data_IF_208518102540
#
_entry.id   IF_208518102540
#
_cell.length_a   1.000
_cell.length_b   1.000
_cell.length_c   1.000
_cell.angle_alpha   90.00
_cell.angle_beta   90.00
_cell.angle_gamma   90.00
#
_symmetry.space_group_name_H-M   'P 1'
#
loop_
_entity.id
_entity.type
_entity.pdbx_description
1 polymer ?
#
# COMPACT_ATOMS: atom_id res chain seq x y z
N UNK A 1 -22.83 7.65 -13.31
CA UNK A 1 -22.29 7.83 -11.86
C UNK A 1 -21.23 6.60 -11.51
N UNK A 2 -20.07 7.12 -11.29
CA UNK A 2 -18.56 6.60 -10.82
C UNK A 2 -19.08 6.04 -9.95
N UNK A 3 -18.84 4.75 -9.25
CA UNK A 3 -19.46 4.26 -8.00
C UNK A 3 -18.87 4.12 -7.51
N UNK A 4 -19.13 4.36 -6.07
CA UNK A 4 -18.07 4.51 -4.60
C UNK A 4 -17.46 2.92 -3.78
N UNK A 5 -16.45 2.75 -5.31
CA UNK A 5 -15.15 1.93 -4.56
C UNK A 5 -14.70 1.68 -3.27
N UNK A 6 -14.81 3.55 -2.63
CA UNK A 6 -14.03 3.80 -1.58
C UNK A 6 -14.87 3.02 -0.55
N UNK A 7 -16.16 3.59 -0.54
CA UNK A 7 -17.21 3.32 0.41
C UNK A 7 -17.22 1.66 0.77
N UNK A 8 -17.00 1.36 -0.75
CA UNK A 8 -17.19 -0.23 -0.51
C UNK A 8 -16.26 -1.11 0.05
N UNK A 9 -15.18 -0.47 -0.30
CA UNK A 9 -13.62 -1.54 0.00
C UNK A 9 -13.72 -1.29 1.84
N UNK A 10 -13.98 0.51 2.19
CA UNK A 10 -13.78 0.65 3.73
C UNK A 10 -14.93 0.65 4.68
N UNK A 11 -15.90 0.38 4.30
CA UNK A 11 -16.99 0.18 4.97
C UNK A 11 -17.88 -1.33 4.97
N UNK A 12 -17.99 -1.20 3.25
CA UNK A 12 -19.41 -2.48 3.17
C UNK A 12 -18.47 -3.86 3.63
N UNK A 13 -17.47 -4.41 2.51
CA UNK A 13 -16.50 -5.00 2.66
C UNK A 13 -16.13 -5.31 4.52
N UNK A 14 -15.44 -4.49 5.38
CA UNK A 14 -15.03 -4.15 6.65
C UNK A 14 -16.27 -5.03 6.91
N UNK A 15 -17.12 -4.17 7.20
CA UNK A 15 -18.32 -4.66 8.20
C UNK A 15 -18.52 -5.93 7.60
N UNK A 16 -18.90 -6.32 6.79
CA UNK A 16 -19.48 -7.65 6.27
C UNK A 16 -18.44 -8.53 6.86
N UNK A 17 -17.13 -8.49 6.78
CA UNK A 17 -16.30 -9.98 6.83
C UNK A 17 -16.09 -9.55 8.78
N UNK A 18 -16.32 -8.38 9.38
CA UNK A 18 -16.21 -8.57 10.89
C UNK A 18 -17.93 -9.29 11.62
N UNK A 19 -18.77 -8.72 10.57
CA UNK A 19 -19.80 -9.08 10.88
C UNK A 19 -20.35 -11.13 10.79
N UNK A 20 -19.69 -11.54 9.60
CA UNK A 20 -19.90 -12.90 9.10
C UNK A 20 -19.01 -13.80 9.26
N UNK A 21 -17.56 -13.62 9.17
CA UNK A 21 -16.15 -14.28 9.28
C UNK A 21 -15.42 -13.67 10.66
N UNK A 22 -15.31 -14.98 11.02
CA UNK A 22 -13.93 -15.34 12.55
C UNK A 22 -12.96 -14.36 12.22
N UNK A 23 -13.10 -12.77 11.81
CA UNK A 23 -12.02 -12.14 11.46
C UNK A 23 -11.89 -11.63 12.44
N UNK A 24 -10.21 -10.84 13.02
CA UNK A 24 -10.06 -10.06 14.17
C UNK A 24 -10.91 -8.28 14.07
N UNK A 25 -10.37 -8.10 14.85
CA UNK A 25 -11.33 -6.39 15.55
C UNK A 25 -10.76 -5.41 14.99
N UNK A 26 -9.35 -5.61 15.71
CA UNK A 26 -8.57 -4.53 15.75
C UNK A 26 -7.95 -4.13 14.12
N UNK A 27 -7.59 -2.95 13.98
CA UNK A 27 -7.22 -2.52 12.72
C UNK A 27 -5.73 -3.15 12.77
N UNK A 28 -4.69 -3.37 13.23
CA UNK A 28 -3.36 -3.68 13.59
C UNK A 28 -3.20 -5.23 12.94
N UNK A 29 -4.41 -5.97 12.86
CA UNK A 29 -4.67 -7.29 12.58
C UNK A 29 -5.27 -7.40 10.50
N UNK A 30 -5.59 -6.55 10.29
CA UNK A 30 -5.75 -5.90 9.09
C UNK A 30 -4.81 -5.24 7.77
N UNK A 31 -4.63 -6.25 7.15
CA UNK A 31 -4.23 -5.58 5.86
C UNK A 31 -3.81 -5.41 4.80
N UNK A 32 -4.27 -4.07 3.61
CA UNK A 32 -4.59 -4.15 2.56
C UNK A 32 -3.50 -4.48 1.30
N UNK A 33 -3.60 -4.97 0.28
CA UNK A 33 -2.31 -5.12 -0.47
C UNK A 33 -3.02 -4.67 -1.72
N UNK A 34 -2.02 -4.64 -2.63
CA UNK A 34 -2.56 -4.81 -4.37
C UNK A 34 -1.60 -4.68 -5.02
N UNK A 35 -1.52 -4.15 -6.76
CA UNK A 35 -0.69 -4.33 -7.67
C UNK A 35 -0.88 -3.28 -8.78
N UNK A 36 0.10 -2.42 -8.53
CA UNK A 36 -0.12 -1.43 -10.30
C UNK A 36 -1.40 -0.49 -9.98
N UNK A 37 -2.23 -0.23 -10.54
CA UNK A 37 -3.26 0.80 -9.91
C UNK A 37 -4.04 0.32 -8.43
N UNK A 38 -3.95 -1.41 -8.20
CA UNK A 38 -4.23 -1.47 -7.09
C UNK A 38 -3.36 -1.44 -5.94
N UNK A 39 -2.14 -1.06 -6.72
CA UNK A 39 -1.24 -0.65 -5.62
C UNK A 39 -1.18 0.83 -5.03
N UNK A 40 -1.56 1.56 -5.86
CA UNK A 40 -1.80 3.21 -5.67
C UNK A 40 -2.56 3.01 -4.99
N UNK A 41 -4.08 1.86 -5.03
CA UNK A 41 -5.10 2.28 -4.30
C UNK A 41 -5.15 1.90 -3.00
N UNK A 42 -4.06 0.64 -2.71
CA UNK A 42 -3.41 0.61 -1.39
C UNK A 42 -3.09 1.29 -0.27
N UNK A 43 -2.50 2.03 -0.66
CA UNK A 43 -1.54 2.90 -0.71
C UNK A 43 -2.44 4.42 -0.05
N UNK A 44 -3.08 4.47 -1.08
CA UNK A 44 -4.15 5.68 -0.69
C UNK A 44 -5.18 5.39 0.22
N UNK A 45 -5.96 4.13 0.56
CA UNK A 45 -6.85 3.65 1.09
C UNK A 45 -6.27 3.31 2.88
N UNK A 46 -5.13 2.51 2.64
CA UNK A 46 -4.39 2.14 3.81
C UNK A 46 -3.64 3.59 4.50
N UNK A 47 -3.18 4.23 3.95
CA UNK A 47 -2.91 5.86 4.97
C UNK A 47 -3.90 6.33 5.20
N UNK A 48 -4.98 6.88 4.84
CA UNK A 48 -6.32 7.43 4.64
C UNK A 48 -7.33 7.03 6.06
N UNK A 49 -7.05 5.56 6.13
CA UNK A 49 -7.52 4.36 7.13
C UNK A 49 -6.95 3.78 7.90
N UNK A 50 -6.29 4.67 8.81
CA UNK A 50 -5.30 4.13 9.78
C UNK A 50 -5.99 3.38 11.00
N UNK A 51 -7.36 3.44 11.08
CA UNK A 51 -8.18 2.83 11.83
C UNK A 51 -8.92 1.76 11.59
N UNK A 52 -8.98 1.34 10.07
CA UNK A 52 -9.13 0.11 9.18
C UNK A 52 -7.41 -0.91 8.97
N UNK A 53 -6.75 -0.34 8.88
CA UNK A 53 -5.66 -1.44 8.08
C UNK A 53 -4.03 -0.46 8.77
N UNK A 54 -3.54 -1.94 9.68
CA UNK A 54 -2.56 -1.53 10.44
C UNK A 54 -0.86 -1.64 9.12
N UNK A 55 -1.36 -2.11 8.72
CA UNK A 55 -0.23 -2.99 6.97
C UNK A 55 -0.52 -2.46 6.01
N UNK A 56 0.07 -2.02 5.55
CA UNK A 56 -0.11 -2.06 3.64
C UNK A 56 1.24 -2.71 2.91
N UNK A 57 0.47 -3.51 2.00
CA UNK A 57 1.40 -3.86 1.22
C UNK A 57 1.37 -3.93 -0.53
N UNK A 58 1.66 -2.76 -0.95
CA UNK A 58 1.55 -2.27 -2.32
C UNK A 58 2.95 -2.85 -2.76
N UNK A 59 2.89 -3.22 -4.09
CA UNK A 59 4.00 -3.58 -5.20
C UNK A 59 3.48 -2.86 -6.48
N UNK A 60 4.50 -2.00 -6.94
CA UNK A 60 3.83 -1.52 -8.41
C UNK A 60 3.30 -0.21 -8.40
N UNK A 61 3.14 0.61 -7.31
CA UNK A 61 2.37 1.92 -7.02
C UNK A 61 2.95 3.20 -8.04
N UNK A 62 1.93 3.58 -8.24
CA UNK A 62 1.68 4.84 -8.89
C UNK A 62 2.22 6.05 -8.12
N UNK A 63 2.37 7.42 -8.02
CA UNK A 63 3.04 8.42 -7.24
C UNK A 63 1.55 9.19 -6.75
N UNK A 64 0.71 9.15 -7.80
CA UNK A 64 -0.86 9.40 -8.00
C UNK A 64 -2.08 8.92 -8.94
N UNK A 65 -3.15 8.81 -8.10
CA UNK A 65 -3.89 8.48 -9.12
C UNK A 65 -3.92 8.83 -10.91
N UNK A 66 -3.99 7.99 -11.89
CA UNK A 66 -3.30 8.65 -13.40
C UNK A 66 -5.05 7.90 -14.00
N UNK A 67 -5.38 8.69 -14.70
CA UNK A 67 -6.18 8.46 -16.00
C UNK A 67 -6.35 9.20 -17.15
N UNK A 68 -5.22 9.55 -17.93
CA UNK A 68 -5.15 10.51 -19.02
C UNK A 68 -3.97 11.92 -18.28
N UNK A 69 -4.60 12.81 -18.36
CA UNK A 69 -3.96 14.33 -17.29
C UNK A 69 -4.82 14.33 -16.22
N UNK A 70 -3.75 14.81 -15.35
CA UNK A 70 -4.59 15.30 -13.97
C UNK A 70 -5.39 16.20 -14.16
N UNK A 71 -5.98 16.90 -15.30
CA UNK A 71 -6.99 17.97 -15.20
C UNK A 71 -8.04 17.28 -15.78
N UNK A 72 -7.70 16.03 -16.28
CA UNK A 72 -8.75 15.29 -16.71
C UNK A 72 -9.22 14.15 -15.75
N UNK A 73 -8.00 13.88 -14.75
CA UNK A 73 -8.31 12.77 -13.74
C UNK A 73 -9.33 13.80 -12.85
N UNK A 74 -9.48 15.12 -12.46
CA UNK A 74 -9.84 15.95 -11.22
C UNK A 74 -11.12 16.38 -12.13
N UNK A 75 -11.63 16.64 -13.14
CA UNK A 75 -12.70 17.32 -13.62
C UNK A 75 -13.84 15.93 -13.70
N UNK A 76 -13.54 14.57 -14.31
CA UNK A 76 -14.12 13.49 -14.57
C UNK A 76 -14.59 12.50 -12.76
N UNK A 77 -13.40 12.38 -12.10
CA UNK A 77 -13.53 11.43 -11.25
C UNK A 77 -13.90 11.92 -9.54
N UNK A 78 -13.22 13.57 -9.77
CA UNK A 78 -13.50 14.21 -8.22
C UNK A 78 -14.33 15.75 -8.75
N UNK A 79 -15.17 15.35 -9.79
CA UNK A 79 -16.31 16.79 -10.03
C UNK A 79 -15.28 17.97 -10.21
N UNK A 80 -14.15 17.86 -10.24
CA UNK A 80 -13.44 19.53 -10.51
C UNK A 80 -12.74 20.03 -9.07
N UNK A 81 -12.73 18.86 -8.25
CA UNK A 81 -12.45 19.34 -6.88
C UNK A 81 -11.02 18.76 -6.63
N UNK A 82 -9.92 19.84 -6.42
CA UNK A 82 -8.76 19.52 -6.36
C UNK A 82 -8.08 18.78 -5.11
N UNK A 83 -9.24 19.84 -4.20
CA UNK A 83 -8.52 19.29 -3.05
C UNK A 83 -9.38 17.80 -2.78
N UNK A 84 -9.91 17.09 -2.88
CA UNK A 84 -10.42 15.89 -3.18
C UNK A 84 -9.27 14.73 -3.41
N UNK A 85 -8.37 15.13 -4.87
CA UNK A 85 -8.13 14.84 -5.32
C UNK A 85 -6.33 14.71 -4.68
N UNK A 86 -5.83 15.90 -4.27
CA UNK A 86 -4.97 15.88 -3.63
C UNK A 86 -4.69 15.31 -2.43
N UNK A 87 -5.92 14.41 -1.61
CA UNK A 87 -6.44 13.82 -0.82
C UNK A 87 -5.91 12.01 -0.77
N UNK A 88 -6.40 11.95 -1.94
CA UNK A 88 -6.04 10.77 -2.68
C UNK A 88 -4.30 10.27 -2.90
N UNK A 89 -3.45 11.12 -3.47
CA UNK A 89 -2.44 11.59 -3.43
C UNK A 89 -1.52 10.65 -2.25
N UNK A 90 -0.77 9.02 -2.43
CA UNK A 90 -0.33 8.80 -1.50
C UNK A 90 0.47 9.15 0.08
N UNK A 91 1.38 9.90 -0.86
CA UNK A 91 2.27 10.94 -0.35
C UNK A 91 1.87 11.96 0.75
N UNK A 92 0.72 12.77 0.44
CA UNK A 92 -0.10 13.31 1.02
C UNK A 92 -1.28 12.69 1.99
N UNK A 93 -1.59 11.90 1.77
CA UNK A 93 -2.29 10.76 2.25
C UNK A 93 -1.22 10.38 3.71
N UNK A 94 -0.13 9.78 3.47
CA UNK A 94 0.94 9.34 4.31
C UNK A 94 1.06 10.60 5.23
N UNK A 95 1.15 11.49 4.79
CA UNK A 95 1.64 13.35 5.40
C UNK A 95 0.39 13.81 6.67
N UNK A 96 -0.43 13.25 5.79
CA UNK A 96 -2.14 13.58 6.72
C UNK A 96 -2.89 12.78 7.92
N UNK A 97 -1.59 11.99 7.83
CA UNK A 97 -2.10 11.20 8.96
C UNK A 97 -0.64 10.63 9.73
N UNK A 98 0.03 11.45 9.91
CA UNK A 98 1.16 11.45 10.51
C UNK A 98 1.13 12.17 11.95
N UNK A 99 1.58 11.29 12.80
CA UNK A 99 2.69 10.17 13.15
C UNK A 99 1.45 8.89 13.06
N UNK A 100 1.93 7.85 11.68
CA UNK A 100 1.57 6.42 11.78
C UNK A 100 2.31 5.38 12.64
N UNK A 101 2.09 4.67 13.04
CA UNK A 101 2.82 3.41 13.89
C UNK A 101 2.49 1.92 12.53
N UNK A 102 1.69 2.41 11.65
CA UNK A 102 1.15 1.13 10.42
C UNK A 102 2.37 0.75 10.13
N UNK A 103 2.79 -0.75 9.49
CA UNK A 103 3.51 -1.02 8.78
C UNK A 103 3.41 -0.63 7.20
N UNK A 104 4.38 -0.89 6.53
CA UNK A 104 4.58 -0.36 5.22
C UNK A 104 5.68 -1.63 4.54
N UNK A 105 5.15 -2.20 3.71
CA UNK A 105 6.14 -3.12 2.80
C UNK A 105 5.91 -2.89 1.58
N UNK A 106 6.81 -2.08 1.10
CA UNK A 106 6.46 -1.40 -0.21
C UNK A 106 7.59 -2.31 -1.32
N UNK A 107 7.23 -2.91 -2.56
CA UNK A 107 7.60 -3.49 -3.33
C UNK A 107 7.72 -2.97 -4.76
N UNK A 108 8.46 -2.88 -6.08
CA UNK A 108 8.46 -3.12 -7.29
C UNK A 108 9.51 -4.27 -7.74
N UNK A 109 9.58 -4.59 -8.89
CA UNK A 109 10.37 -5.16 -9.77
C UNK A 109 11.80 -4.13 -10.08
N UNK A 110 12.99 -5.17 -10.24
CA UNK A 110 14.15 -4.32 -10.52
C UNK A 110 13.97 -3.82 -12.00
N UNK A 111 13.50 -4.55 -12.71
CA UNK A 111 13.14 -3.91 -14.35
C UNK A 111 12.46 -2.96 -14.13
N UNK A 112 11.12 -2.81 -13.44
CA UNK A 112 10.10 -1.48 -13.59
C UNK A 112 10.80 -0.70 -12.71
N UNK A 113 11.60 0.13 -13.66
CA UNK A 113 12.58 1.73 -13.23
C UNK A 113 11.45 2.73 -12.30
N UNK A 114 10.24 2.86 -13.33
CA UNK A 114 9.31 3.63 -12.97
C UNK A 114 8.63 3.10 -11.54
N UNK A 115 8.40 2.47 -11.11
CA UNK A 115 7.76 1.95 -10.03
C UNK A 115 9.21 1.90 -8.68
N UNK A 116 10.21 1.79 -9.14
CA UNK A 116 11.09 1.54 -8.55
C UNK A 116 11.50 3.21 -7.15
N UNK A 117 11.55 4.06 -8.81
CA UNK A 117 11.60 5.46 -8.29
C UNK A 117 10.12 5.86 -7.85
N UNK A 118 9.17 5.29 -7.96
CA UNK A 118 8.05 5.54 -7.08
C UNK A 118 8.54 5.19 -5.61
N UNK A 119 8.67 4.55 -5.47
CA UNK A 119 8.86 3.70 -3.95
C UNK A 119 10.15 4.45 -3.51
N UNK A 120 11.14 4.52 -3.88
CA UNK A 120 12.04 5.51 -3.19
C UNK A 120 11.47 6.95 -2.98
N UNK A 121 10.69 7.29 -3.35
CA UNK A 121 9.74 8.31 -3.13
C UNK A 121 9.19 8.50 -1.93
N UNK A 122 8.27 7.44 -2.18
CA UNK A 122 7.14 7.23 -0.94
C UNK A 122 7.94 6.76 0.02
N UNK A 123 8.76 5.89 0.19
CA UNK A 123 9.31 5.07 1.69
C UNK A 123 9.97 6.02 2.23
N UNK A 124 10.93 6.94 2.11
CA UNK A 124 11.38 8.21 3.39
C UNK A 124 9.96 8.98 3.76
N UNK A 125 8.87 9.35 3.07
CA UNK A 125 7.93 9.80 3.42
C UNK A 125 7.15 9.21 4.85
N UNK A 126 6.45 7.98 4.30
CA UNK A 126 6.28 7.26 5.34
C UNK A 126 7.37 7.16 6.42
N UNK A 127 8.27 6.62 6.22
CA UNK A 127 9.20 6.85 7.31
C UNK A 127 9.66 8.04 8.07
N UNK A 128 9.54 8.56 7.89
CA UNK A 128 9.54 9.86 8.59
C UNK A 128 7.80 10.54 9.20
N UNK A 129 7.13 9.55 8.53
CA UNK A 129 5.59 9.81 9.03
C UNK A 129 5.36 8.90 10.35
N UNK A 130 6.53 7.86 10.49
CA UNK A 130 6.52 7.34 11.79
C UNK A 130 6.00 5.86 11.64
N UNK A 131 6.42 5.20 10.27
CA UNK A 131 5.79 4.25 9.79
C UNK A 131 6.75 3.37 9.74
N UNK A 132 6.77 2.13 10.21
CA UNK A 132 7.78 0.92 10.25
C UNK A 132 7.93 0.36 8.67
N UNK A 133 9.11 0.83 7.90
CA UNK A 133 8.96 0.82 6.81
C UNK A 133 9.73 -0.18 6.07
N UNK A 134 9.73 -1.09 5.30
CA UNK A 134 10.69 -2.00 4.26
C UNK A 134 10.58 -1.75 3.12
N UNK A 135 11.39 -1.34 2.07
CA UNK A 135 11.36 -0.89 0.60
C UNK A 135 12.09 -2.15 -0.16
N UNK A 136 11.82 -2.84 -1.04
CA UNK A 136 12.34 -3.90 -1.84
C UNK A 136 12.16 -3.55 -3.29
N UNK A 137 13.49 -4.36 -3.56
CA UNK A 137 12.88 -4.47 -5.16
C UNK A 137 13.24 -5.96 -5.53
N UNK A 138 11.83 -7.01 -6.48
CA UNK A 138 12.11 -8.19 -6.28
C UNK A 138 13.07 -8.20 -7.94
N UNK A 139 13.89 -9.30 -7.65
CA UNK A 139 15.36 -9.23 -8.79
C UNK A 139 14.93 -9.77 -9.94
N UNK A 140 15.29 -9.49 -11.24
CA UNK A 140 15.27 -9.85 -12.22
C UNK A 140 14.00 -9.81 -13.02
N UNK A 141 13.03 -9.10 -12.56
CA UNK A 141 11.21 -9.00 -12.58
C UNK A 141 10.95 -7.82 -12.73
N UNK A 142 10.21 -7.12 -13.43
CA UNK A 142 9.56 -6.07 -14.43
C UNK A 142 7.98 -5.78 -13.20
N UNK A 143 7.34 -5.52 -14.33
CA UNK A 143 5.92 -5.07 -14.20
C UNK A 143 5.10 -5.91 -14.07
N UNK A 144 5.33 -6.81 -13.18
CA UNK A 144 4.52 -8.41 -13.48
C UNK A 144 4.22 -8.94 -12.18
N UNK A 145 3.41 -10.30 -12.25
CA UNK A 145 3.32 -11.08 -11.28
C UNK A 145 4.13 -11.63 -10.60
N UNK A 146 5.12 -11.56 -10.42
CA UNK A 146 6.29 -12.31 -10.24
C UNK A 146 7.20 -11.01 -9.02
N UNK A 147 6.86 -10.16 -9.34
CA UNK A 147 7.61 -9.01 -8.72
C UNK A 147 6.47 -9.15 -7.28
N UNK A 148 5.09 -9.02 -7.43
CA UNK A 148 4.12 -9.15 -6.77
C UNK A 148 4.59 -10.45 -5.67
N UNK A 149 4.42 -11.43 -6.40
CA UNK A 149 4.56 -12.82 -5.26
C UNK A 149 5.87 -12.53 -4.69
N UNK A 150 7.04 -12.32 -5.36
CA UNK A 150 7.70 -11.78 -4.01
C UNK A 150 8.05 -11.11 -2.89
N UNK A 151 7.43 -9.68 -2.84
CA UNK A 151 7.12 -8.97 -2.30
C UNK A 151 5.94 -8.90 -1.12
N UNK A 152 4.75 -10.27 -1.64
CA UNK A 152 3.60 -10.04 -0.87
C UNK A 152 4.13 -11.57 -0.04
N UNK A 153 5.00 -12.42 -0.74
CA UNK A 153 5.70 -13.29 0.13
C UNK A 153 6.31 -12.91 2.11
N UNK A 154 7.05 -11.94 1.38
CA UNK A 154 7.79 -11.10 2.78
C UNK A 154 6.67 -10.19 3.45
N UNK A 155 5.78 -9.64 2.92
CA UNK A 155 4.70 -8.84 3.49
C UNK A 155 3.85 -9.96 4.16
N UNK A 156 3.72 -10.49 3.56
CA UNK A 156 2.23 -12.01 4.56
C UNK A 156 3.21 -12.42 5.46
N UNK A 157 4.54 -12.49 5.64
CA UNK A 157 5.74 -13.12 6.83
C UNK A 157 5.18 -11.74 7.52
N UNK A 158 5.51 -10.30 7.19
CA UNK A 158 5.32 -9.41 8.19
C UNK A 158 4.46 -9.34 9.03
N UNK A 159 3.58 -9.71 8.04
CA UNK A 159 2.09 -9.47 8.76
C UNK A 159 1.62 -11.00 9.47
N UNK A 160 1.66 -11.53 9.31
CA UNK A 160 1.73 -12.79 10.40
C UNK A 160 2.40 -13.16 11.92
N UNK A 161 3.97 -12.46 11.42
CA UNK A 161 4.78 -12.25 12.62
C UNK A 161 3.97 -11.05 13.70
N UNK A 162 3.22 -9.93 12.94
CA UNK A 162 3.10 -8.67 13.41
C UNK A 162 1.31 -8.93 14.10
N UNK A 163 0.71 -9.83 13.97
CA UNK A 163 -0.51 -9.98 14.21
C UNK A 163 -0.54 -11.34 15.28
N UNK A 164 0.74 -12.27 15.44
CA UNK A 164 1.00 -13.85 16.29
C UNK A 164 0.53 -14.32 15.46
N UNK A 165 0.00 -14.76 14.44
CA UNK A 165 0.13 -15.62 13.56
C UNK A 165 1.67 -16.86 13.48
N UNK A 166 2.27 -16.25 13.47
CA UNK A 166 4.18 -16.86 13.19
C UNK A 166 4.95 -16.10 14.28
N UNK A 167 5.74 -17.25 15.01
CA UNK A 167 6.50 -16.47 16.27
C UNK A 167 7.86 -16.04 15.51
N UNK A 168 8.05 -16.67 14.03
CA UNK A 168 9.06 -15.97 13.57
C UNK A 168 9.22 -14.74 12.87
N UNK A 169 10.02 -14.15 13.24
CA UNK A 169 10.53 -12.36 12.52
C UNK A 169 11.07 -12.30 11.15
N UNK A 170 10.51 -12.44 10.14
CA UNK A 170 10.83 -12.66 8.85
C UNK A 170 12.35 -11.73 8.73
N UNK A 171 13.67 -12.42 8.22
CA UNK A 171 14.32 -11.84 7.50
C UNK A 171 14.74 -11.40 5.88
N UNK A 172 15.01 -10.31 5.55
CA UNK A 172 15.05 -9.94 3.99
C UNK A 172 15.88 -10.80 3.55
N UNK A 173 16.66 -11.29 4.48
CA UNK A 173 18.05 -12.54 3.77
C UNK A 173 17.43 -13.62 3.60
N UNK A 174 16.42 -13.99 4.04
CA UNK A 174 15.64 -15.35 4.02
C UNK A 174 14.95 -15.35 2.42
N UNK A 175 14.93 -14.10 2.09
CA UNK A 175 14.24 -13.84 0.64
C UNK A 175 14.97 -13.98 -1.09
N UNK A 176 15.73 -14.54 -0.97
CA UNK A 176 16.85 -14.26 -2.03
C UNK A 176 16.26 -13.28 -3.53
N UNK A 177 15.13 -13.87 -3.72
CA UNK A 177 15.10 -12.96 -4.82
C UNK A 177 14.44 -11.24 -4.47
N UNK A 178 14.66 -10.52 -3.22
CA UNK A 178 14.09 -9.29 -3.13
C UNK A 178 15.70 -8.96 -2.06
N UNK A 179 15.82 -7.62 -2.85
CA UNK A 179 16.81 -6.75 -2.39
C UNK A 179 15.93 -5.37 -1.93
N UNK A 180 16.98 -4.58 -0.78
CA UNK A 180 16.08 -3.42 0.22
C UNK A 180 16.81 -2.32 -0.84
N UNK A 181 15.68 -1.44 -0.87
CA UNK A 181 15.82 -0.04 -0.96
C UNK A 181 16.32 0.28 -0.52
N UNK A 182 17.38 1.48 -0.85
CA UNK A 182 17.92 2.30 0.77
C UNK A 182 16.97 3.55 0.58
N UNK A 183 16.36 3.85 1.83
CA UNK A 183 15.90 4.97 2.25
C UNK A 183 16.01 5.78 3.38
#
# INVERSE_FOLDING_TARGET
MYGNALTYLTKDVVDWVKANLPAAQQAQDWAIAGFSQGATCSLQIGANHPDLFGIIIPTGSELKPTNGSESSMISRFFHGDRTAYEKQIPINAIRNHAPSNQTLVIGAGERDRESVRNVERIAPVAQQAGMHVTAVESLDNAHDWHAVQDTLRYGLAVFGYNTGLSDAKPKLVDYPNLKRISI
#
